data_IF_301882125983
#
_entry.id   IF_301882125983
#
_cell.length_a   1.000
_cell.length_b   1.000
_cell.length_c   1.000
_cell.angle_alpha   90.00
_cell.angle_beta   90.00
_cell.angle_gamma   90.00
#
_symmetry.space_group_name_H-M   'P 1'
#
loop_
_entity.id
_entity.type
_entity.pdbx_description
1 polymer ?
#
# COMPACT_ATOMS: atom_id res chain seq x y z
N UNK A 1 -14.09 -9.85 -9.09
CA UNK A 1 -13.90 -8.82 -8.97
C UNK A 1 -13.44 -8.44 -10.80
N UNK A 2 -13.41 -7.97 -11.90
CA UNK A 2 -12.45 -7.34 -12.99
C UNK A 2 -11.70 -6.12 -12.70
N UNK A 3 -10.32 -6.24 -12.85
CA UNK A 3 -9.43 -5.95 -12.78
C UNK A 3 -8.96 -5.13 -14.03
N UNK A 4 -9.06 -3.60 -13.95
CA UNK A 4 -9.06 -2.22 -14.89
C UNK A 4 -7.59 -1.84 -15.06
N UNK A 5 -7.27 -1.57 -13.84
CA UNK A 5 -6.13 -0.39 -13.60
C UNK A 5 -4.96 -1.17 -13.13
N UNK A 6 -5.35 -2.24 -12.02
CA UNK A 6 -3.78 -2.94 -12.26
C UNK A 6 -3.44 -4.08 -12.88
N UNK A 7 -3.65 -3.73 -13.57
CA UNK A 7 -3.64 -5.00 -15.43
C UNK A 7 -1.90 -5.25 -14.90
N UNK A 8 -0.97 -4.80 -14.38
CA UNK A 8 0.42 -4.37 -14.77
C UNK A 8 0.59 -5.64 -13.37
N UNK A 9 -0.30 -5.61 -12.45
CA UNK A 9 0.36 -6.41 -11.15
C UNK A 9 -0.52 -7.75 -11.43
N UNK A 10 -1.71 -7.94 -11.83
CA UNK A 10 -2.28 -9.39 -12.29
C UNK A 10 -1.25 -9.77 -12.85
N UNK A 11 -0.81 -9.32 -14.29
CA UNK A 11 -0.01 -10.40 -14.92
C UNK A 11 1.51 -10.46 -15.10
N UNK A 12 2.19 -9.76 -13.68
CA UNK A 12 3.05 -9.85 -12.79
C UNK A 12 2.65 -10.44 -11.05
N UNK A 13 2.14 -11.51 -11.06
CA UNK A 13 1.79 -11.95 -9.56
C UNK A 13 2.90 -12.36 -8.65
N UNK A 14 3.88 -12.33 -9.13
CA UNK A 14 5.03 -13.29 -8.49
C UNK A 14 6.38 -12.27 -8.66
N UNK A 15 7.20 -12.48 -7.48
CA UNK A 15 8.89 -11.78 -7.21
C UNK A 15 9.77 -13.08 -7.99
N UNK A 16 9.48 -14.39 -7.55
CA UNK A 16 10.17 -15.20 -8.47
C UNK A 16 9.39 -16.29 -9.03
N UNK A 17 8.86 -16.02 -10.50
CA UNK A 17 8.08 -17.27 -10.94
C UNK A 17 8.35 -18.36 -11.08
N UNK A 18 9.56 -18.21 -11.34
CA UNK A 18 10.68 -19.96 -12.11
C UNK A 18 11.05 -20.36 -10.48
N UNK A 19 11.03 -19.47 -9.52
CA UNK A 19 12.08 -19.98 -8.68
C UNK A 19 10.86 -21.60 -7.83
N UNK A 20 11.41 -22.80 -7.62
CA UNK A 20 10.53 -23.41 -6.81
C UNK A 20 10.38 -23.44 -5.22
N UNK A 21 11.71 -23.14 -4.72
CA UNK A 21 11.58 -23.35 -3.42
C UNK A 21 10.63 -22.03 -3.11
N UNK A 22 10.86 -20.42 -3.90
CA UNK A 22 10.06 -19.04 -3.16
C UNK A 22 9.83 -18.76 -4.00
N UNK A 23 8.65 -18.51 -4.84
CA UNK A 23 7.78 -17.86 -5.48
C UNK A 23 7.38 -16.64 -5.05
N UNK A 24 7.64 -15.82 -4.47
CA UNK A 24 6.80 -14.60 -3.32
C UNK A 24 5.35 -14.31 -4.23
N UNK A 25 4.60 -15.15 -4.41
CA UNK A 25 3.19 -14.55 -5.15
C UNK A 25 2.59 -14.16 -4.56
N UNK A 26 1.93 -12.94 -4.59
CA UNK A 26 0.68 -12.09 -4.04
C UNK A 26 -0.51 -12.86 -3.47
N UNK A 27 -0.63 -12.43 -2.02
CA UNK A 27 -2.09 -13.36 -1.50
C UNK A 27 -3.12 -12.08 -1.65
N UNK A 28 -4.22 -12.80 -2.08
CA UNK A 28 -5.68 -11.76 -1.76
C UNK A 28 -5.96 -11.59 -0.70
N UNK A 29 -6.64 -10.27 -0.28
CA UNK A 29 -7.74 -10.11 0.16
C UNK A 29 -9.46 -10.76 -0.27
N UNK A 30 -10.28 -11.17 0.25
CA UNK A 30 -11.43 -11.68 0.39
C UNK A 30 -12.27 -10.55 0.06
N UNK A 31 -13.27 -10.44 -0.88
CA UNK A 31 -14.12 -9.72 -1.12
C UNK A 31 -15.00 -8.66 -0.04
N UNK A 32 -14.91 -9.95 0.95
CA UNK A 32 -15.83 -9.69 2.55
C UNK A 32 -14.74 -9.21 3.49
N UNK A 33 -13.66 -9.27 3.17
CA UNK A 33 -12.54 -8.66 4.43
C UNK A 33 -12.01 -6.91 3.84
N UNK A 34 -12.40 -6.82 2.34
CA UNK A 34 -12.36 -5.52 1.91
C UNK A 34 -13.25 -4.97 2.12
N UNK A 35 -14.71 -4.93 1.94
CA UNK A 35 -15.97 -4.56 2.55
C UNK A 35 -16.31 -4.17 3.84
N UNK A 36 -15.20 -5.14 5.09
CA UNK A 36 -14.80 -5.01 6.45
C UNK A 36 -14.09 -3.56 6.19
N UNK A 37 -12.96 -3.49 5.67
CA UNK A 37 -12.21 -2.16 5.57
C UNK A 37 -12.84 -1.12 4.94
N UNK A 38 -13.44 -1.36 3.85
CA UNK A 38 -14.34 0.02 3.38
C UNK A 38 -15.29 0.74 4.61
N UNK A 39 -15.84 -0.37 5.52
CA UNK A 39 -16.63 -0.23 6.54
C UNK A 39 -16.10 1.14 7.82
N UNK A 40 -14.64 0.18 8.15
CA UNK A 40 -13.87 0.77 9.01
C UNK A 40 -13.35 1.84 8.56
N UNK A 41 -12.76 1.92 7.72
CA UNK A 41 -11.77 3.01 7.40
C UNK A 41 -12.22 4.07 6.32
N UNK A 42 -13.51 3.44 5.54
CA UNK A 42 -14.26 4.41 5.10
C UNK A 42 -15.64 4.94 4.98
N UNK A 43 -16.20 4.66 6.33
CA UNK A 43 -17.57 4.83 6.72
C UNK A 43 -18.32 4.46 5.91
N UNK A 44 -17.89 3.07 5.57
CA UNK A 44 -19.10 2.34 4.37
C UNK A 44 -18.54 2.57 3.04
N UNK A 45 -17.82 3.56 2.95
CA UNK A 45 -17.69 3.95 1.44
C UNK A 45 -16.77 2.91 0.78
N UNK A 46 -17.32 2.10 -0.64
CA UNK A 46 -16.65 2.12 -1.15
C UNK A 46 -14.80 2.73 -1.38
N UNK A 47 -13.40 1.72 -1.17
CA UNK A 47 -12.43 2.35 -1.29
C UNK A 47 -12.23 2.78 -3.31
N UNK A 48 -11.42 3.77 -3.07
CA UNK A 48 -10.85 3.73 -4.96
C UNK A 48 -10.67 3.09 -5.57
N UNK A 49 -10.76 2.43 -6.93
CA UNK A 49 -10.80 1.30 -7.47
C UNK A 49 -9.29 0.69 -7.69
N UNK A 50 -8.48 1.52 -7.65
CA UNK A 50 -6.89 0.83 -7.58
C UNK A 50 -6.70 0.31 -6.45
N UNK A 51 -6.88 0.85 -5.64
CA UNK A 51 -6.91 0.48 -3.78
C UNK A 51 -7.10 -0.86 -3.76
N UNK A 52 -8.97 -1.06 -4.22
CA UNK A 52 -9.66 -2.11 -3.76
C UNK A 52 -8.92 -3.35 -4.78
N UNK A 53 -8.56 -3.02 -6.13
CA UNK A 53 -8.15 -3.94 -7.01
C UNK A 53 -6.64 -4.41 -6.41
N UNK A 54 -6.14 -3.35 -5.44
CA UNK A 54 -4.77 -4.28 -5.01
C UNK A 54 -4.96 -4.92 -3.90
N UNK A 55 -5.99 -4.61 -2.73
CA UNK A 55 -5.96 -5.53 -1.88
C UNK A 55 -6.65 -6.92 -2.85
N UNK A 56 -7.85 -6.61 -3.97
CA UNK A 56 -8.07 -8.21 -4.33
C UNK A 56 -7.00 -9.00 -4.72
N UNK A 57 -6.06 -8.38 -5.16
CA UNK A 57 -4.56 -9.31 -5.93
C UNK A 57 -4.06 -9.19 -4.58
N UNK A 58 -3.91 -8.71 -3.87
CA UNK A 58 -2.29 -8.72 -2.97
C UNK A 58 -2.81 -8.20 -1.33
N UNK A 59 -4.02 -7.77 -0.93
CA UNK A 59 -4.10 -7.52 0.17
C UNK A 59 -3.69 -8.09 1.66
N UNK A 60 -3.05 -9.08 1.52
CA UNK A 60 -2.39 -10.10 2.60
C UNK A 60 -0.91 -10.13 1.88
N UNK A 61 -0.40 -10.21 0.84
CA UNK A 61 0.74 -9.64 1.37
C UNK A 61 1.11 -9.56 -0.96
N UNK A 62 1.94 -8.60 -1.06
CA UNK A 62 2.40 -7.98 -1.97
C UNK A 62 4.02 -8.61 -2.47
N UNK A 63 4.70 -8.54 -3.28
CA UNK A 63 6.00 -8.59 -3.42
C UNK A 63 7.05 -7.18 -3.56
N UNK A 64 5.89 -6.28 -4.12
CA UNK A 64 6.64 -5.27 -4.70
C UNK A 64 6.06 -4.06 -3.22
N UNK A 65 5.54 -4.23 -2.05
CA UNK A 65 5.67 -3.73 -1.16
C UNK A 65 6.27 -4.49 0.49
N UNK A 66 7.57 -4.05 1.07
CA UNK A 66 8.78 -4.37 1.41
C UNK A 66 8.05 -4.97 2.91
N UNK A 67 6.66 -4.72 3.78
CA UNK A 67 6.19 -5.20 4.73
C UNK A 67 4.79 -5.56 5.00
N UNK A 68 4.73 -6.45 4.97
CA UNK A 68 3.21 -7.37 4.80
C UNK A 68 3.16 -8.40 6.26
N UNK A 69 3.91 -7.74 7.12
CA UNK A 69 4.11 -9.11 7.91
C UNK A 69 3.62 -8.75 9.46
N UNK A 70 2.74 -7.83 9.36
CA UNK A 70 1.30 -7.26 10.84
C UNK A 70 0.52 -7.95 10.52
N UNK A 71 -0.40 -8.46 11.53
CA UNK A 71 -2.24 -8.36 10.92
C UNK A 71 -2.55 -6.93 10.56
N UNK A 72 -3.47 -6.87 8.95
CA UNK A 72 -3.65 -5.85 8.46
C UNK A 72 -3.80 -4.79 9.61
N UNK A 73 -4.50 -5.15 10.56
CA UNK A 73 -5.05 -3.74 11.49
C UNK A 73 -4.39 -2.96 11.90
N UNK A 74 -3.27 -4.41 12.71
CA UNK A 74 -2.12 -2.78 13.30
C UNK A 74 -1.74 -2.04 12.45
N UNK A 75 -1.22 -2.55 11.10
CA UNK A 75 -1.21 -1.32 9.70
C UNK A 75 -1.83 -0.41 10.02
N UNK A 76 -3.17 -0.32 10.02
CA UNK A 76 -4.00 1.00 10.09
C UNK A 76 -4.02 1.50 11.29
N UNK A 77 -3.98 0.82 12.57
CA UNK A 77 -4.19 1.67 13.95
C UNK A 77 -2.55 2.42 14.26
N UNK A 78 -1.36 1.48 14.29
CA UNK A 78 -0.34 1.86 15.05
C UNK A 78 -0.01 3.51 14.44
N UNK A 79 0.15 3.77 12.92
CA UNK A 79 0.02 5.46 12.44
C UNK A 79 -1.01 6.32 13.16
N UNK A 80 -2.23 5.99 13.09
CA UNK A 80 -3.22 6.37 13.87
C UNK A 80 -2.86 6.96 15.10
N UNK A 81 -2.45 5.91 16.07
CA UNK A 81 -2.29 6.20 17.01
C UNK A 81 -0.85 7.15 17.60
N UNK A 82 0.18 6.43 16.66
CA UNK A 82 1.66 7.70 16.79
C UNK A 82 0.98 8.92 15.97
N UNK A 83 -0.18 9.49 15.66
CA UNK A 83 0.15 10.88 15.05
C UNK A 83 -1.12 11.25 16.46
N UNK A 84 -2.04 10.25 16.84
CA UNK A 84 -2.50 10.87 17.48
C UNK A 84 -2.07 11.44 18.79
N UNK A 85 -0.84 10.75 19.37
CA UNK A 85 0.05 10.90 20.29
C UNK A 85 1.07 12.13 20.07
N UNK A 86 1.59 12.47 19.20
CA UNK A 86 2.47 13.35 18.50
C UNK A 86 1.85 14.53 17.80
N UNK A 87 0.44 14.84 17.71
CA UNK A 87 -0.02 16.06 17.57
C UNK A 87 -0.47 16.65 15.95
N UNK A 88 0.03 15.21 15.18
CA UNK A 88 -0.07 15.06 13.71
C UNK A 88 -1.38 14.94 13.33
N UNK A 89 -1.63 15.38 12.06
CA UNK A 89 -2.83 14.78 11.47
C UNK A 89 -3.25 15.03 10.20
N UNK A 90 -4.17 14.00 9.58
CA UNK A 90 -3.90 13.75 8.34
C UNK A 90 -5.79 13.91 8.16
N UNK A 91 -6.33 15.06 7.29
CA UNK A 91 -6.94 15.32 7.47
C UNK A 91 -8.56 14.58 6.56
N UNK A 92 -7.89 13.73 5.63
CA UNK A 92 -8.63 13.04 4.67
C UNK A 92 -8.19 11.90 4.90
N UNK A 93 -9.81 11.22 4.86
CA UNK A 93 -10.01 9.71 4.93
C UNK A 93 -8.92 9.03 4.20
N UNK A 94 -7.93 7.97 4.81
CA UNK A 94 -6.27 7.69 4.59
C UNK A 94 -6.23 6.32 4.96
N UNK A 95 -5.44 5.31 3.43
CA UNK A 95 -5.30 3.99 4.04
C UNK A 95 -4.19 3.50 3.84
N UNK A 96 -3.38 3.24 4.92
CA UNK A 96 -2.01 2.82 5.30
C UNK A 96 -1.69 1.25 3.97
N UNK A 97 -0.70 1.69 3.03
CA UNK A 97 -0.30 0.96 2.09
C UNK A 97 0.88 -0.31 2.65
N UNK A 98 1.79 0.63 2.97
CA UNK A 98 3.15 0.06 3.37
C UNK A 98 3.55 1.25 4.75
N UNK A 99 4.17 0.40 5.97
CA UNK A 99 5.43 0.86 6.83
C UNK A 99 6.44 0.65 6.24
N UNK A 100 7.55 1.45 7.07
CA UNK A 100 8.52 1.86 5.83
C UNK A 100 9.76 2.21 6.98
N UNK A 101 10.64 1.57 7.10
CA UNK A 101 11.95 2.28 7.75
C UNK A 101 11.71 2.00 9.30
N UNK A 102 11.19 0.47 9.90
CA UNK A 102 11.25 0.11 11.41
C UNK A 102 9.89 1.31 11.99
N UNK A 103 8.86 1.06 11.16
CA UNK A 103 7.67 2.01 11.64
C UNK A 103 8.54 3.39 11.63
N UNK A 104 9.29 4.01 11.16
CA UNK A 104 9.53 5.69 11.00
C UNK A 104 8.81 6.22 9.95
N UNK A 105 8.30 5.69 9.13
CA UNK A 105 7.65 5.96 8.24
C UNK A 105 6.21 5.51 7.77
N UNK A 106 5.77 5.64 7.15
CA UNK A 106 4.53 4.81 6.08
C UNK A 106 4.07 4.94 4.69
N UNK A 107 3.38 4.65 3.73
CA UNK A 107 2.73 5.02 2.71
C UNK A 107 1.29 5.11 2.68
N UNK A 108 0.67 5.91 2.13
CA UNK A 108 -0.88 5.76 1.81
C UNK A 108 -1.50 6.07 0.96
N UNK A 109 -2.74 6.20 0.62
CA UNK A 109 -3.40 7.10 -0.53
C UNK A 109 -4.90 7.76 -0.10
N UNK A 110 -5.41 8.66 -0.39
CA UNK A 110 -6.63 9.00 0.19
C UNK A 110 -7.87 8.51 -0.02
N UNK A 111 -8.92 8.21 0.30
CA UNK A 111 -9.92 7.67 -0.34
C UNK A 111 -10.91 8.14 -0.61
N UNK A 112 -11.09 9.63 -0.93
CA UNK A 112 -12.10 10.60 -1.21
C UNK A 112 -11.20 11.02 -2.57
N UNK A 113 -10.29 10.49 -3.06
CA UNK A 113 -9.32 10.49 -4.39
C UNK A 113 -10.51 10.12 -5.43
N UNK A 114 -10.20 10.16 -6.78
CA UNK A 114 -10.30 9.59 -7.94
C UNK A 114 -9.79 7.99 -7.62
N UNK A 115 -10.52 6.93 -8.76
CA UNK A 115 -10.26 6.18 -8.77
C UNK A 115 -8.64 5.64 -8.79
N UNK A 116 -8.05 6.48 -9.34
CA UNK A 116 -6.20 5.98 -9.30
C UNK A 116 -5.71 7.28 -7.74
N UNK A 117 -5.67 7.03 -6.82
CA UNK A 117 -5.47 7.83 -5.62
C UNK A 117 -3.88 8.52 -5.98
N UNK A 118 -3.39 9.19 -5.22
CA UNK A 118 -2.14 9.38 -5.19
C UNK A 118 -1.28 8.72 -3.89
N UNK A 119 -0.49 7.97 -4.14
CA UNK A 119 0.43 7.68 -2.93
C UNK A 119 1.40 8.31 -2.28
N UNK A 120 1.07 8.67 -1.24
CA UNK A 120 1.82 9.73 -0.33
C UNK A 120 2.83 9.07 0.75
N UNK A 121 4.10 9.40 1.21
CA UNK A 121 4.51 9.30 1.86
C UNK A 121 4.67 10.18 3.25
N UNK A 122 3.97 9.71 4.74
CA UNK A 122 4.35 10.25 5.82
C UNK A 122 5.74 9.87 6.45
N UNK A 123 6.27 10.96 6.71
CA UNK A 123 8.19 10.79 7.45
C UNK A 123 7.15 11.10 9.26
N UNK A 124 7.14 10.20 10.34
CA UNK A 124 7.08 10.40 11.37
C UNK A 124 7.84 11.28 12.45
N UNK A 125 9.27 10.89 12.15
CA UNK A 125 9.86 11.84 12.45
C UNK A 125 10.82 13.09 11.66
N UNK A 126 9.70 13.65 11.16
CA UNK A 126 9.91 14.78 10.02
C UNK A 126 10.77 15.94 10.45
N UNK A 127 10.36 16.10 11.83
CA UNK A 127 10.94 17.37 12.46
C UNK A 127 12.50 17.23 12.86
N UNK A 128 12.98 15.80 13.18
CA UNK A 128 14.38 15.14 13.68
C UNK A 128 15.30 15.28 12.06
N UNK A 129 14.39 15.28 11.42
CA UNK A 129 14.95 15.21 9.91
C UNK A 129 14.95 16.50 9.14
N UNK A 130 14.33 17.14 9.56
CA UNK A 130 13.95 18.34 8.70
C UNK A 130 13.49 18.58 7.38
N UNK A 131 12.31 17.45 7.20
CA UNK A 131 11.77 17.13 6.18
C UNK A 131 10.15 17.52 6.39
N UNK A 132 9.43 17.64 5.32
CA UNK A 132 8.36 17.67 5.27
C UNK A 132 7.47 16.32 6.12
N UNK A 133 6.33 16.47 6.70
CA UNK A 133 5.69 15.50 7.22
C UNK A 133 4.70 14.52 6.14
N UNK A 134 4.18 15.15 5.44
CA UNK A 134 3.93 14.52 3.64
C UNK A 134 4.23 15.48 2.77
N UNK A 135 4.53 13.67 1.88
CA UNK A 135 5.33 13.85 0.80
C UNK A 135 4.31 13.45 -0.45
N UNK A 136 3.78 13.88 -1.54
CA UNK A 136 3.36 13.08 -2.71
C UNK A 136 4.24 12.69 -3.74
N UNK A 137 3.99 11.12 -3.94
CA UNK A 137 4.70 10.27 -5.12
C UNK A 137 4.44 10.76 -6.37
N UNK A 138 3.67 9.55 -6.56
CA UNK A 138 2.54 9.18 -7.70
C UNK A 138 1.58 8.60 -7.89
N UNK A 139 0.54 8.35 -8.86
CA UNK A 139 -0.61 7.72 -8.65
C UNK A 139 -0.43 6.19 -8.37
N UNK A 140 -1.36 5.33 -7.84
CA UNK A 140 -1.03 4.20 -7.52
C UNK A 140 -0.86 2.68 -8.43
N UNK A 141 -1.37 3.36 -9.32
CA UNK A 141 -0.78 2.62 -10.80
C UNK A 141 0.84 2.47 -11.29
N UNK A 142 0.46 3.44 -11.34
CA UNK A 142 2.20 4.16 -11.35
C UNK A 142 3.51 3.91 -10.55
N UNK A 143 3.10 3.74 -9.08
CA UNK A 143 3.68 3.03 -8.09
C UNK A 143 4.44 1.90 -8.56
N UNK A 144 3.28 1.26 -8.32
CA UNK A 144 2.94 -0.53 -8.54
C UNK A 144 3.66 -0.83 -9.69
N UNK A 145 3.70 -0.02 -10.88
CA UNK A 145 4.01 -0.42 -12.30
C UNK A 145 5.36 -0.27 -11.84
N UNK A 146 6.13 0.90 -11.93
CA UNK A 146 7.26 0.79 -11.42
C UNK A 146 8.05 0.17 -10.16
N UNK A 147 8.04 -0.02 -9.21
CA UNK A 147 8.28 -1.07 -8.65
C UNK A 147 8.53 -2.57 -9.20
N UNK A 148 7.43 -3.03 -9.82
CA UNK A 148 7.50 -4.44 -10.22
C UNK A 148 8.89 -3.95 -11.44
N UNK A 149 8.66 -2.95 -12.14
CA UNK A 149 9.73 -2.60 -13.02
C UNK A 149 11.20 -2.61 -12.12
N UNK A 150 11.30 -2.54 -11.13
CA UNK A 150 12.49 -2.52 -10.03
C UNK A 150 13.07 -3.63 -9.54
N UNK A 151 11.85 -4.33 -9.30
CA UNK A 151 12.36 -5.79 -8.82
C UNK A 151 12.73 -6.84 -10.18
N UNK A 152 11.89 -6.46 -11.35
CA UNK A 152 12.66 -7.26 -12.64
C UNK A 152 13.78 -6.92 -12.74
N UNK A 153 14.24 -5.90 -12.84
CA UNK A 153 15.51 -5.01 -13.36
C UNK A 153 16.78 -6.06 -12.19
N UNK A 154 16.70 -5.50 -10.88
CA UNK A 154 17.08 -5.65 -9.97
C UNK A 154 17.83 -7.71 -9.91
N UNK A 155 16.74 -8.38 -10.62
CA UNK A 155 16.92 -10.29 -10.96
C UNK A 155 17.92 -10.03 -12.31
N UNK A 156 17.97 -9.02 -12.81
CA UNK A 156 19.09 -9.33 -13.82
C UNK A 156 20.79 -8.42 -13.55
N UNK A 157 21.14 -9.34 -12.60
CA UNK A 157 22.93 -9.17 -12.40
C UNK A 157 23.70 -9.17 -13.45
N UNK A 158 23.26 -10.13 -14.50
CA UNK A 158 24.08 -10.54 -16.03
C UNK A 158 23.48 -10.56 -17.18
#
# INVERSE_FOLDING_TARGET
>A
MEIEILTYLRDNPAAYPENKEYEGRIQPMSFSEIQNHEMIYNNGKPFPKALRELLFLAGKYCYVLEHNILEINEFQEDPREWMEENNKAINHPFYVIEICDFAESFLFVHLDEGDDPIVRHAELYCEEYKVSFISCLCRLSAFINHRIDMKKKYRDPF
#
